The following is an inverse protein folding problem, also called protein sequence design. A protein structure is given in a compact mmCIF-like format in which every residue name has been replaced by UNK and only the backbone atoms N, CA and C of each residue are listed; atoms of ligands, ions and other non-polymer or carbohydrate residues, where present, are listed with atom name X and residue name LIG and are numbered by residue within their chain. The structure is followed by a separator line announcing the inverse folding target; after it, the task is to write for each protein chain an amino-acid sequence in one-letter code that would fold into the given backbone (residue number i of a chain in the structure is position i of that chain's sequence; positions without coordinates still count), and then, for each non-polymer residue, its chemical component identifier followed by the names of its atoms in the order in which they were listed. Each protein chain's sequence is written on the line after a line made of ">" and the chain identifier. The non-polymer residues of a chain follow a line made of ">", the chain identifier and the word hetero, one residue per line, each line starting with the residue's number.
data_IF_384308071259
#
_entry.id   IF_384308071259
#
_cell.length_a   1.000
_cell.length_b   1.000
_cell.length_c   1.000
_cell.angle_alpha   90.00
_cell.angle_beta   90.00
_cell.angle_gamma   90.00
#
_symmetry.space_group_name_H-M   'P 1'
#
loop_
_entity.id
_entity.type
_entity.pdbx_description
1 polymer ?
#
# COMPACT_ATOMS: atom_id res chain seq x y z
N UNK A 1 3.06 -8.65 20.81
CA UNK A 1 1.25 -8.75 20.39
C UNK A 1 1.29 -9.86 19.62
N UNK A 2 0.84 -11.18 19.82
CA UNK A 2 0.13 -11.95 19.36
C UNK A 2 -1.07 -11.77 18.51
N UNK A 3 -1.14 -10.72 17.53
CA UNK A 3 -1.76 -10.44 16.33
C UNK A 3 -2.82 -11.16 15.24
N UNK A 4 -3.65 -11.95 15.70
CA UNK A 4 -4.10 -12.37 14.07
C UNK A 4 -4.09 -11.50 13.04
N UNK A 5 -3.30 -12.19 12.22
CA UNK A 5 -3.07 -11.89 10.91
C UNK A 5 -3.86 -12.67 10.09
N UNK A 6 -5.09 -11.40 9.35
CA UNK A 6 -5.82 -11.96 9.18
C UNK A 6 -6.07 -11.66 7.56
N UNK A 7 -4.94 -10.91 7.12
CA UNK A 7 -4.68 -11.01 5.45
C UNK A 7 -3.11 -10.66 5.09
N UNK A 8 -2.42 -12.07 4.28
CA UNK A 8 -1.23 -12.30 3.92
C UNK A 8 -1.18 -11.54 2.55
N UNK A 9 -0.52 -10.76 2.07
CA UNK A 9 -0.50 -10.12 0.73
C UNK A 9 0.96 -10.21 0.35
N UNK A 10 0.92 -11.04 -0.38
CA UNK A 10 2.14 -11.44 -1.45
C UNK A 10 2.67 -10.64 -2.56
N UNK A 11 3.70 -10.21 -2.92
CA UNK A 11 4.36 -9.37 -3.78
C UNK A 11 5.20 -10.45 -4.98
N UNK A 12 5.37 -10.00 -6.30
CA UNK A 12 6.09 -11.27 -7.00
C UNK A 12 6.26 -10.14 -8.20
N UNK A 13 7.42 -10.38 -8.73
CA UNK A 13 8.01 -10.07 -9.81
C UNK A 13 7.25 -10.43 -11.15
N UNK A 14 7.01 -11.68 -11.18
CA UNK A 14 6.31 -12.24 -12.27
C UNK A 14 4.63 -11.36 -12.88
N UNK A 15 4.49 -10.84 -14.45
CA UNK A 15 3.37 -10.68 -14.40
C UNK A 15 2.00 -11.37 -14.26
N UNK A 16 0.89 -10.81 -14.57
CA UNK A 16 -0.09 -11.34 -13.94
C UNK A 16 -0.59 -12.49 -14.69
N UNK A 17 -0.21 -12.95 -16.17
CA UNK A 17 -0.25 -13.75 -17.05
C UNK A 17 0.56 -14.78 -16.61
N UNK A 18 1.81 -14.52 -16.15
CA UNK A 18 3.05 -15.67 -15.79
C UNK A 18 2.39 -16.04 -14.11
N UNK A 19 1.72 -15.68 -13.60
CA UNK A 19 1.06 -15.77 -12.26
C UNK A 19 -0.04 -16.82 -12.67
N UNK A 20 -1.22 -16.45 -13.18
CA UNK A 20 -2.23 -17.17 -13.81
C UNK A 20 -1.97 -18.74 -14.13
N UNK A 21 -0.54 -18.47 -14.98
CA UNK A 21 0.17 -19.70 -15.61
C UNK A 21 0.66 -20.66 -14.88
N UNK A 22 1.40 -20.11 -13.77
CA UNK A 22 1.74 -21.33 -12.36
C UNK A 22 0.92 -21.40 -11.70
N UNK A 23 -0.07 -21.15 -11.46
CA UNK A 23 -1.14 -21.10 -10.45
C UNK A 23 -2.29 -22.36 -11.16
N UNK A 24 -2.30 -22.54 -12.55
CA UNK A 24 -3.25 -23.40 -13.29
C UNK A 24 -2.33 -24.25 -13.47
N UNK A 25 -0.74 -24.52 -13.61
CA UNK A 25 0.37 -25.77 -13.46
C UNK A 25 0.33 -26.21 -12.03
N UNK A 26 0.38 -26.11 -11.46
CA UNK A 26 0.45 -26.46 -10.00
C UNK A 26 -1.08 -26.92 -9.38
N UNK A 27 -2.38 -26.72 -10.07
CA UNK A 27 -3.63 -27.09 -10.17
C UNK A 27 -4.15 -25.95 -8.77
N UNK A 28 -3.72 -24.68 -8.28
CA UNK A 28 -3.93 -24.04 -7.33
C UNK A 28 -5.27 -23.26 -7.69
N UNK A 29 -6.49 -23.19 -7.05
CA UNK A 29 -8.03 -22.28 -7.34
C UNK A 29 -7.22 -20.57 -7.09
N UNK A 30 -7.89 -20.38 -7.98
CA UNK A 30 -7.62 -18.47 -8.19
C UNK A 30 -8.72 -17.57 -8.49
N UNK A 31 -8.50 -16.42 -8.52
CA UNK A 31 -9.47 -15.45 -9.17
C UNK A 31 -9.20 -14.41 -9.49
N UNK A 32 -9.73 -13.70 -10.74
CA UNK A 32 -8.51 -13.09 -11.35
C UNK A 32 -9.53 -11.29 -10.98
N UNK A 33 -9.93 -11.40 -9.86
CA UNK A 33 -10.92 -10.72 -9.51
C UNK A 33 -10.01 -8.80 -9.61
N UNK A 34 -8.97 -8.66 -9.39
CA UNK A 34 -7.87 -7.52 -9.77
C UNK A 34 -7.17 -7.51 -10.95
N UNK A 35 -7.17 -8.23 -11.72
CA UNK A 35 -5.87 -8.19 -12.74
C UNK A 35 -5.42 -7.24 -13.28
N UNK A 36 -6.70 -6.19 -13.62
CA UNK A 36 -6.12 -4.86 -14.47
C UNK A 36 -5.40 -3.82 -13.61
N UNK A 37 -5.46 -4.26 -12.18
CA UNK A 37 -4.58 -3.72 -10.84
C UNK A 37 -3.15 -4.63 -10.87
N UNK A 38 -3.28 -5.91 -11.50
CA UNK A 38 -1.90 -7.18 -11.24
C UNK A 38 -2.16 -7.60 -10.12
N UNK A 39 -3.42 -7.99 -9.81
CA UNK A 39 -3.92 -8.55 -7.86
C UNK A 39 -4.25 -9.84 -8.72
N UNK A 40 -3.98 -10.85 -8.46
CA UNK A 40 -4.82 -11.97 -8.00
C UNK A 40 -5.11 -12.76 -6.83
N UNK A 41 -6.67 -13.16 -6.61
CA UNK A 41 -6.75 -13.25 -5.87
C UNK A 41 -6.46 -15.22 -5.67
N UNK A 42 -5.68 -16.07 -4.10
CA UNK A 42 -5.83 -17.59 -4.36
C UNK A 42 -6.29 -17.63 -3.15
N UNK A 43 -6.76 -19.12 -3.14
CA UNK A 43 -7.59 -19.50 -2.25
C UNK A 43 -6.66 -21.55 -1.73
N UNK A 44 -6.58 -21.12 -0.64
CA UNK A 44 -5.95 -22.59 -0.06
C UNK A 44 -6.40 -22.82 1.30
N UNK A 45 -6.72 -23.96 1.26
CA UNK A 45 -7.40 -24.44 3.22
C UNK A 45 -8.19 -23.41 4.03
N UNK A 46 -9.51 -22.86 2.55
CA UNK A 46 -10.22 -21.67 2.96
C UNK A 46 -9.25 -20.49 3.28
N UNK A 47 -7.77 -20.07 3.44
CA UNK A 47 -7.42 -18.92 3.42
C UNK A 47 -7.29 -18.36 2.31
N UNK A 48 -7.92 -17.10 2.38
CA UNK A 48 -7.61 -15.95 1.00
C UNK A 48 -6.13 -15.21 1.35
N UNK A 49 -5.59 -15.46 -0.02
CA UNK A 49 -4.04 -14.93 -0.47
C UNK A 49 -4.69 -13.95 -1.75
N UNK A 50 -3.59 -12.69 -1.62
CA UNK A 50 -3.81 -12.14 -2.70
C UNK A 50 -2.35 -11.72 -2.84
N UNK A 51 -2.19 -12.41 -4.48
CA UNK A 51 -0.44 -12.34 -5.01
C UNK A 51 -1.15 -10.72 -5.65
N UNK A 52 0.18 -9.73 -6.04
CA UNK A 52 0.47 -8.71 -6.56
C UNK A 52 1.56 -8.60 -7.36
N UNK A 53 1.62 -8.45 -8.43
CA UNK A 53 2.72 -8.11 -9.61
C UNK A 53 2.83 -6.83 -9.30
N UNK A 54 4.56 -6.86 -8.87
CA UNK A 54 5.17 -5.64 -8.80
C UNK A 54 4.74 -4.38 -10.44
N UNK A 55 4.93 -3.18 -9.50
CA UNK A 55 4.44 -2.11 -11.07
C UNK A 55 4.82 -0.66 -10.34
N UNK A 56 5.12 -0.36 -11.84
CA UNK A 56 4.96 1.47 -11.74
C UNK A 56 4.12 2.08 -12.18
N UNK A 57 3.11 3.02 -11.32
CA UNK A 57 2.44 4.13 -11.61
C UNK A 57 2.50 5.05 -13.21
N UNK A 58 1.94 5.30 -13.49
CA UNK A 58 2.06 6.54 -14.58
C UNK A 58 0.66 7.36 -14.85
N UNK A 59 1.15 8.33 -14.94
CA UNK A 59 -0.26 9.09 -15.44
C UNK A 59 -1.11 8.91 -13.65
N UNK A 60 -0.89 9.21 -13.07
CA UNK A 60 -2.16 9.30 -11.80
C UNK A 60 -2.99 10.61 -11.63
N UNK A 61 -4.38 10.51 -12.36
CA UNK A 61 -5.09 11.63 -12.59
C UNK A 61 -6.04 11.47 -11.13
N UNK A 62 -5.11 11.09 -9.65
CA UNK A 62 -6.00 10.36 -8.47
C UNK A 62 -7.30 9.32 -8.48
N UNK A 63 -7.34 8.66 -9.85
CA UNK A 63 -8.87 7.66 -10.14
C UNK A 63 -7.93 6.72 -11.00
N UNK A 64 -7.44 7.31 -11.62
CA UNK A 64 -7.05 5.75 -13.19
C UNK A 64 -5.34 6.25 -13.03
N UNK A 65 -4.82 5.33 -12.68
CA UNK A 65 -3.07 5.20 -12.91
C UNK A 65 -3.20 4.06 -14.00
N UNK A 66 -1.93 4.43 -15.17
CA UNK A 66 -1.55 3.59 -16.14
C UNK A 66 -0.98 2.91 -15.17
N UNK A 67 -1.00 1.10 -15.31
CA UNK A 67 -0.54 0.36 -14.43
C UNK A 67 0.66 -0.46 -15.59
N UNK A 68 2.11 -0.15 -15.29
CA UNK A 68 3.60 -0.87 -15.98
C UNK A 68 4.16 -1.91 -14.99
N UNK A 69 3.54 -3.14 -15.73
CA UNK A 69 3.99 -4.02 -14.19
C UNK A 69 5.63 -3.81 -14.51
N UNK A 70 6.67 -4.27 -13.33
CA UNK A 70 7.88 -4.62 -13.39
C UNK A 70 8.29 -5.47 -12.44
N UNK A 71 9.80 -5.71 -12.86
CA UNK A 71 10.51 -6.53 -11.81
C UNK A 71 11.41 -5.72 -10.84
N UNK A 72 11.44 -4.58 -10.57
CA UNK A 72 12.12 -3.56 -9.99
C UNK A 72 11.10 -3.55 -8.79
N UNK A 73 11.76 -4.32 -7.26
CA UNK A 73 11.30 -3.99 -6.09
C UNK A 73 11.33 -2.41 -5.33
N UNK A 74 12.19 -1.97 -5.90
CA UNK A 74 12.43 -0.62 -5.27
C UNK A 74 11.44 0.89 -6.07
N UNK A 75 11.10 0.32 -7.24
CA UNK A 75 10.06 1.18 -7.62
C UNK A 75 8.98 0.78 -7.35
N UNK A 76 8.36 -0.26 -7.12
CA UNK A 76 6.86 -0.95 -6.58
C UNK A 76 6.69 -0.36 -5.01
N UNK A 77 7.79 -0.41 -4.28
CA UNK A 77 8.22 0.42 -3.18
C UNK A 77 8.11 1.84 -3.58
N UNK A 78 8.34 2.85 -4.32
CA UNK A 78 8.64 4.07 -4.43
C UNK A 78 7.52 4.89 -4.33
N UNK A 79 6.28 3.81 -5.25
CA UNK A 79 4.90 4.32 -5.30
C UNK A 79 3.91 4.32 -4.44
N UNK A 80 3.91 3.67 -3.50
CA UNK A 80 3.74 3.59 -1.95
C UNK A 80 3.86 4.92 -1.44
N UNK A 81 2.95 5.11 -0.38
CA UNK A 81 2.10 6.05 0.53
C UNK A 81 3.65 6.29 2.01
N UNK A 82 3.96 5.45 2.57
CA UNK A 82 4.95 6.10 3.84
C UNK A 82 5.66 4.84 3.88
N UNK A 83 6.81 5.06 3.75
CA UNK A 83 8.31 4.25 4.22
C UNK A 83 7.99 2.61 5.26
N UNK A 84 6.96 3.09 6.00
CA UNK A 84 6.49 1.86 6.89
C UNK A 84 5.40 0.77 5.87
N UNK A 85 5.22 1.50 4.57
CA UNK A 85 4.20 0.74 4.05
C UNK A 85 5.14 0.23 3.15
N UNK A 86 6.27 0.41 3.05
CA UNK A 86 7.25 -0.41 1.31
C UNK A 86 8.07 -1.15 2.29
N UNK A 87 8.36 -2.02 3.16
CA UNK A 87 9.07 -2.89 3.55
C UNK A 87 7.99 -4.40 2.84
N UNK A 88 9.36 -5.21 2.39
CA UNK A 88 8.87 -6.71 2.46
C UNK A 88 9.73 -7.47 2.99
N UNK A 89 9.55 -8.87 2.93
CA UNK A 89 9.64 -9.75 3.96
C UNK A 89 9.78 -10.87 2.77
N UNK A 90 10.71 -12.07 2.96
CA UNK A 90 11.21 -13.11 2.10
C UNK A 90 10.40 -14.29 3.19
N UNK A 91 10.28 -15.38 2.36
CA UNK A 91 9.47 -16.94 3.10
C UNK A 91 10.96 -16.81 4.37
N UNK A 92 12.19 -16.64 4.33
CA UNK A 92 13.11 -17.00 5.33
C UNK A 92 12.91 -15.18 6.68
N UNK A 93 12.20 -14.92 6.05
CA UNK A 93 11.94 -13.44 6.94
C UNK A 93 13.24 -12.13 6.76
N UNK A 94 14.03 -12.68 5.52
CA UNK A 94 14.81 -11.48 5.12
C UNK A 94 14.05 -10.30 4.83
N UNK A 95 14.59 -9.02 5.33
CA UNK A 95 13.61 -7.84 4.94
C UNK A 95 14.37 -6.80 3.09
N UNK A 96 13.45 -6.62 2.51
CA UNK A 96 13.64 -5.76 1.85
C UNK A 96 13.33 -3.96 2.22
N UNK A 97 13.96 -3.35 2.79
CA UNK A 97 13.08 -2.06 3.18
C UNK A 97 13.87 -1.15 2.51
N UNK A 98 13.80 -0.56 1.23
CA UNK A 98 14.45 0.68 0.73
C UNK A 98 14.66 1.68 1.01
N UNK A 99 13.44 1.85 2.09
CA UNK A 99 13.36 3.34 2.43
C UNK A 99 13.50 3.43 3.89
N UNK A 100 14.31 2.28 4.44
CA UNK A 100 14.43 2.77 6.26
C UNK A 100 12.69 2.61 6.75
N UNK A 101 11.76 1.77 6.33
CA UNK A 101 10.62 1.75 6.89
C UNK A 101 10.50 1.64 8.33
N UNK A 102 11.41 0.15 8.52
CA UNK A 102 11.54 -0.63 9.40
C UNK A 102 12.20 0.32 10.74
N UNK A 103 13.29 1.08 10.34
CA UNK A 103 13.52 2.03 11.39
C UNK A 103 13.02 3.19 12.03
N UNK A 104 11.86 3.45 10.73
CA UNK A 104 11.05 4.74 10.88
C UNK A 104 9.47 4.24 12.00
N UNK A 105 9.48 3.14 11.85
CA UNK A 105 8.44 2.27 12.40
C UNK A 105 8.87 1.95 14.08
N UNK A 106 9.85 1.28 14.04
CA UNK A 106 10.71 1.41 15.70
C UNK A 106 10.64 3.00 16.55
N UNK A 107 10.88 3.94 15.35
CA UNK A 107 10.80 4.91 15.71
C UNK A 107 9.36 5.90 16.44
N UNK A 108 8.19 5.52 16.19
CA UNK A 108 7.13 5.69 15.66
C UNK A 108 6.99 6.90 14.62
N UNK A 109 7.62 6.96 13.72
CA UNK A 109 7.75 7.68 12.67
C UNK A 109 7.07 7.74 11.63
N UNK A 110 6.10 8.43 11.12
CA UNK A 110 5.33 8.58 9.57
C UNK A 110 5.53 9.14 8.76
N UNK A 111 6.37 8.62 7.76
CA UNK A 111 7.28 9.55 6.68
C UNK A 111 6.26 9.17 5.28
N UNK A 112 5.88 9.98 4.45
CA UNK A 112 5.84 10.01 3.18
C UNK A 112 6.86 9.34 2.37
N UNK A 113 7.15 8.72 1.08
CA UNK A 113 8.11 8.32 0.09
C UNK A 113 8.10 9.46 -1.03
N UNK A 114 9.59 10.22 -0.99
CA UNK A 114 9.02 11.24 -1.99
C UNK A 114 8.53 12.76 -0.87
N UNK A 115 8.48 14.09 -2.38
CA UNK A 115 7.90 14.60 -1.13
C UNK A 115 6.25 14.74 -0.71
N UNK A 116 5.93 14.89 0.28
CA UNK A 116 5.07 14.98 0.88
C UNK A 116 3.64 15.58 0.18
N UNK A 117 3.73 17.06 -0.47
CA UNK A 117 2.65 17.64 -1.15
C UNK A 117 2.23 17.08 -2.43
N UNK A 118 3.34 16.49 -3.07
CA UNK A 118 3.12 15.65 -4.54
C UNK A 118 2.42 14.76 -4.38
N UNK A 119 2.45 13.79 -3.05
CA UNK A 119 2.36 12.74 -2.83
C UNK A 119 0.53 12.75 -2.38
N UNK A 120 0.16 13.73 -1.62
CA UNK A 120 -1.00 13.87 -1.13
C UNK A 120 -1.86 14.56 -2.35
N UNK A 121 -1.25 15.51 -3.59
CA UNK A 121 -1.89 16.09 -5.08
C UNK A 121 -2.04 14.66 -5.39
N UNK A 122 -0.76 13.29 -5.56
CA UNK A 122 -1.40 12.68 -6.27
C UNK A 122 -2.52 11.71 -5.66
N UNK A 123 -2.98 11.27 -4.50
CA UNK A 123 -4.03 10.59 -4.12
C UNK A 123 -4.26 11.38 -2.41
N UNK A 124 -5.28 12.80 -2.29
CA UNK A 124 -5.91 13.19 -1.59
C UNK A 124 -6.09 12.13 -0.20
N UNK A 125 -6.99 11.09 -0.12
CA UNK A 125 -7.01 10.08 0.54
C UNK A 125 -5.88 9.37 1.53
N UNK A 126 -4.65 10.47 1.09
CA UNK A 126 -3.07 10.30 1.94
C UNK A 126 -2.96 10.93 3.16
N UNK A 127 -4.13 11.98 3.24
CA UNK A 127 -4.19 12.66 4.09
C UNK A 127 -4.75 11.73 5.18
N UNK A 128 -5.85 11.18 5.29
CA UNK A 128 -6.49 10.73 6.49
C UNK A 128 -5.58 9.45 6.78
N UNK A 129 -4.92 8.57 5.82
CA UNK A 129 -4.44 7.40 5.99
C UNK A 129 -3.26 7.76 6.64
N UNK A 130 -2.10 9.40 6.60
CA UNK A 130 -1.28 9.60 7.84
C UNK A 130 -2.17 9.61 8.71
N UNK A 131 -3.10 10.29 9.10
CA UNK A 131 -3.82 10.30 10.29
C UNK A 131 -4.03 9.48 11.40
N UNK A 132 -4.65 8.34 10.27
CA UNK A 132 -4.70 7.00 10.87
C UNK A 132 -3.35 6.14 11.04
N UNK A 133 -2.39 5.82 10.54
CA UNK A 133 -0.85 5.43 10.66
C UNK A 133 -0.60 6.25 11.76
N UNK A 134 -0.65 7.55 11.75
CA UNK A 134 0.14 8.18 13.12
C UNK A 134 -0.66 7.77 14.17
N UNK A 135 -1.97 7.83 14.50
CA UNK A 135 -2.92 7.30 15.89
C UNK A 135 -2.40 6.25 16.37
N UNK A 136 -2.65 5.17 15.14
CA UNK A 136 -1.83 4.09 15.68
C UNK A 136 -0.61 3.19 15.75
N UNK A 137 0.44 4.07 15.76
CA UNK A 137 2.19 4.08 15.35
C UNK A 137 2.71 5.19 15.99
N UNK A 138 2.28 6.06 16.19
CA UNK A 138 3.26 7.43 16.75
C UNK A 138 2.76 7.52 18.53
N UNK A 139 4.05 7.82 18.78
CA UNK A 139 3.65 8.63 20.45
C UNK A 139 4.34 9.88 20.12
N UNK A 140 4.62 10.40 19.06
CA UNK A 140 5.06 11.78 19.15
C UNK A 140 4.32 13.18 18.88
N UNK A 141 4.49 14.44 18.73
CA UNK A 141 3.99 15.41 17.60
C UNK A 141 3.93 15.31 16.92
N UNK A 142 2.83 15.88 16.48
CA UNK A 142 3.17 16.05 14.46
C UNK A 142 4.21 16.99 14.35
N UNK A 143 4.46 16.41 13.19
CA UNK A 143 5.38 18.03 12.37
C UNK A 143 5.04 18.72 11.66
N UNK A 144 5.46 20.32 12.37
CA UNK A 144 4.92 21.14 11.74
C UNK A 144 4.64 21.31 10.41
N UNK A 145 5.60 20.93 9.61
CA UNK A 145 5.55 20.89 8.44
C UNK A 145 4.68 20.21 7.39
N UNK A 146 4.65 19.01 8.15
CA UNK A 146 3.68 18.15 7.60
C UNK A 146 2.01 18.30 7.87
N UNK A 147 2.21 18.69 9.48
CA UNK A 147 0.43 19.20 9.42
C UNK A 147 0.41 20.76 8.61
N UNK A 148 1.40 21.09 8.28
CA UNK A 148 0.97 22.73 6.75
C UNK A 148 0.45 22.39 6.02
N UNK A 149 1.50 21.21 5.15
CA UNK A 149 0.92 20.18 3.65
C UNK A 149 -0.48 20.24 3.98
N UNK A 150 -0.80 19.11 4.77
CA UNK A 150 -2.30 18.33 5.03
C UNK A 150 -3.03 19.23 5.30
N UNK A 151 -3.16 20.60 6.05
CA UNK A 151 -3.67 21.29 6.05
C UNK A 151 -4.20 22.47 4.81
N UNK A 152 -3.24 22.93 4.15
CA UNK A 152 -3.53 23.07 2.72
C UNK A 152 -4.22 22.63 1.46
N UNK A 153 -4.08 21.04 1.86
CA UNK A 153 -4.28 19.88 0.47
C UNK A 153 -5.79 19.86 0.92
N UNK A 154 -6.37 19.81 2.30
CA UNK A 154 -7.39 19.64 2.81
C UNK A 154 -8.82 19.50 1.83
N UNK A 155 -9.07 20.57 0.77
CA UNK A 155 -10.52 20.67 0.34
C UNK A 155 -10.25 19.40 -0.80
N UNK A 156 -9.04 18.96 -1.14
CA UNK A 156 -8.49 17.59 -1.98
C UNK A 156 -10.19 16.92 -1.77
N UNK A 157 -9.64 16.61 0.07
CA UNK A 157 -10.56 15.64 0.23
C UNK A 157 -12.47 14.98 -0.66
N UNK A 158 -12.64 16.57 -0.88
CA UNK A 158 -14.04 16.54 -1.02
C UNK A 158 -13.83 15.96 -2.93
N UNK A 159 -12.98 15.57 -3.53
CA UNK A 159 -12.91 15.10 -4.83
C UNK A 159 -12.15 13.44 -4.95
N UNK A 160 -12.71 13.03 -3.59
CA UNK A 160 -12.54 11.91 -2.77
C UNK A 160 -14.05 11.22 -3.46
N UNK A 161 -13.95 9.72 -3.70
CA UNK A 161 -15.32 8.73 -3.88
C UNK A 161 -15.59 8.65 -2.67
N UNK A 162 -17.12 8.55 -2.18
CA UNK A 162 -17.61 8.40 -0.82
C UNK A 162 -17.45 6.93 -0.61
N UNK A 163 -17.61 5.45 -1.63
CA UNK A 163 -16.74 4.31 -0.70
C UNK A 163 -15.61 4.76 -0.45
N UNK A 164 -14.63 5.21 -1.41
CA UNK A 164 -12.75 5.61 -0.53
C UNK A 164 -12.64 5.74 0.93
N UNK A 165 -13.64 7.13 0.93
CA UNK A 165 -13.77 8.02 2.01
C UNK A 165 -14.37 6.96 3.56
N UNK A 166 -15.71 6.15 3.11
CA UNK A 166 -15.98 5.66 3.89
C UNK A 166 -15.23 4.04 4.37
N UNK A 167 -14.58 3.86 3.36
CA UNK A 167 -13.57 2.39 4.19
C UNK A 167 -12.38 2.82 4.96
N UNK A 168 -11.86 3.91 4.11
CA UNK A 168 -10.63 4.61 4.96
C UNK A 168 -11.48 5.02 6.38
N UNK A 169 -12.39 5.46 6.91
CA UNK A 169 -12.71 5.89 7.91
C UNK A 169 -13.85 4.67 8.85
N UNK A 170 -14.01 3.55 8.23
CA UNK A 170 -13.42 2.72 9.16
C UNK A 170 -13.01 1.69 9.47
N UNK A 171 -11.89 2.16 9.04
CA UNK A 171 -10.43 1.15 9.24
C UNK A 171 -9.54 2.77 10.17
N UNK A 172 -10.09 3.44 10.31
CA UNK A 172 -9.98 4.72 10.98
C UNK A 172 -10.48 4.59 12.48
N UNK A 173 -11.86 4.10 12.72
CA UNK A 173 -12.39 3.86 14.05
C UNK A 173 -12.19 2.36 14.49
N UNK A 174 -11.67 1.58 13.70
CA UNK A 174 -11.39 0.65 14.30
C UNK A 174 -9.87 0.53 14.95
N UNK A 175 -8.19 1.65 14.47
CA UNK A 175 -6.99 1.68 14.89
C UNK A 175 -7.48 2.54 16.21
#
# INVERSE_FOLDING_TARGET
>A
NKEKVDDIDLATNLNPKEVSSALKKNNINFYETGIEHGTITVVIDNYKFEITSLREDFNTDGRHAEVKFSTDWKRDASRRDFTINSIYADANGNLFDPFNGKKDLENGLIRFIGDPEERIKEDYLRILRYLRFFLSYSNHKHDQEILRVLRKNLSGISNLSKDRLFDELKKFIKS
#
